data_IF_174508743704
#
_entry.id   IF_174508743704
#
_cell.length_a   1.000
_cell.length_b   1.000
_cell.length_c   1.000
_cell.angle_alpha   90.00
_cell.angle_beta   90.00
_cell.angle_gamma   90.00
#
_symmetry.space_group_name_H-M   'P 1'
#
loop_
_entity.id
_entity.type
_entity.pdbx_description
1 polymer ?
#
# COMPACT_ATOMS: atom_id res chain seq x y z
N UNK A 1 13.00 7.44 -3.06
CA UNK A 1 12.10 7.26 -1.65
C UNK A 1 10.96 8.19 -1.47
N UNK A 2 10.38 8.43 -2.76
CA UNK A 2 9.09 9.70 -2.50
C UNK A 2 7.87 8.35 -2.17
N UNK A 3 8.19 7.24 -3.26
CA UNK A 3 6.79 6.58 -2.40
C UNK A 3 6.76 5.67 -1.25
N UNK A 4 8.28 5.57 -0.81
CA UNK A 4 8.25 4.79 0.16
C UNK A 4 7.07 5.60 1.91
N UNK A 5 7.19 6.83 1.58
CA UNK A 5 6.68 8.09 2.27
C UNK A 5 5.33 7.74 2.66
N UNK A 6 4.73 7.81 1.05
CA UNK A 6 3.48 7.56 0.68
C UNK A 6 2.86 6.10 1.62
N UNK A 7 3.69 5.22 1.11
CA UNK A 7 3.16 3.57 1.97
C UNK A 7 2.92 3.84 3.42
N UNK A 8 3.87 4.51 4.33
CA UNK A 8 3.84 4.83 5.51
C UNK A 8 2.75 5.62 5.98
N UNK A 9 2.27 6.11 5.60
CA UNK A 9 0.85 7.65 5.38
C UNK A 9 -0.23 6.32 6.00
N UNK A 10 -0.07 5.62 4.80
CA UNK A 10 -1.75 4.18 4.55
C UNK A 10 -1.60 2.65 5.36
N UNK A 11 0.04 2.54 5.78
CA UNK A 11 0.37 1.60 7.00
C UNK A 11 -0.98 1.15 7.76
N UNK A 12 -1.37 -0.27 7.42
CA UNK A 12 -1.94 -1.13 8.23
C UNK A 12 -1.95 -1.35 9.41
N UNK A 13 -1.47 -0.82 10.65
CA UNK A 13 -1.10 -1.37 11.98
C UNK A 13 -1.94 -2.55 12.21
N UNK A 14 -3.45 -3.05 12.19
CA UNK A 14 -3.56 -4.19 12.55
C UNK A 14 -2.50 -5.24 12.11
N UNK A 15 -2.54 -5.40 10.92
CA UNK A 15 -1.47 -6.43 10.76
C UNK A 15 -0.11 -6.33 11.57
N UNK A 16 0.36 -5.45 11.98
CA UNK A 16 1.38 -5.71 12.77
C UNK A 16 1.80 -6.87 13.65
N UNK A 17 2.47 -7.72 13.73
CA UNK A 17 2.79 -8.51 14.94
C UNK A 17 3.66 -8.36 16.01
N UNK A 18 3.06 -8.67 17.20
CA UNK A 18 3.53 -8.66 18.52
C UNK A 18 4.71 -9.71 18.92
N UNK A 19 5.91 -10.05 18.24
CA UNK A 19 6.80 -10.87 18.75
C UNK A 19 8.03 -10.77 19.65
N UNK A 20 7.78 -12.04 20.48
CA UNK A 20 9.05 -11.48 21.64
C UNK A 20 9.56 -12.52 21.59
N UNK A 21 11.27 -12.00 21.79
CA UNK A 21 12.81 -13.69 21.71
C UNK A 21 12.38 -13.77 23.13
N UNK A 22 12.77 -15.00 23.56
CA UNK A 22 13.00 -15.68 24.65
C UNK A 22 14.31 -16.43 25.11
N UNK A 23 15.23 -16.25 25.42
CA UNK A 23 16.15 -17.00 25.87
C UNK A 23 16.06 -17.99 26.87
N UNK A 24 15.10 -17.78 27.99
CA UNK A 24 15.34 -18.68 29.20
C UNK A 24 13.92 -18.84 29.23
N UNK A 25 13.91 -19.73 29.62
CA UNK A 25 12.40 -20.04 30.07
C UNK A 25 11.72 -19.76 31.40
N UNK A 26 12.51 -19.48 32.39
CA UNK A 26 11.66 -18.70 33.54
C UNK A 26 12.29 -17.32 33.63
N UNK A 27 12.04 -16.21 34.86
CA UNK A 27 12.46 -15.06 34.87
C UNK A 27 11.12 -14.26 34.28
N UNK A 28 11.45 -12.76 34.75
CA UNK A 28 10.20 -11.77 34.08
C UNK A 28 10.09 -11.48 33.28
N UNK A 29 11.10 -11.65 32.23
CA UNK A 29 10.83 -11.65 30.27
C UNK A 29 11.25 -13.42 29.87
N UNK A 30 10.67 -14.72 30.44
CA UNK A 30 10.98 -15.70 30.16
C UNK A 30 10.13 -16.14 29.52
N UNK A 31 10.13 -17.25 28.58
CA UNK A 31 8.85 -17.85 27.66
C UNK A 31 7.75 -18.44 28.25
N UNK A 32 7.83 -18.91 29.92
CA UNK A 32 7.04 -19.44 30.19
C UNK A 32 5.88 -18.09 30.86
N UNK A 33 6.58 -16.80 31.39
CA UNK A 33 5.19 -16.05 31.69
C UNK A 33 4.77 -15.62 30.59
N UNK A 34 5.28 -15.70 29.54
CA UNK A 34 5.23 -14.79 27.93
C UNK A 34 3.43 -15.83 27.22
N UNK A 35 4.16 -17.28 27.54
CA UNK A 35 3.43 -18.97 27.30
C UNK A 35 1.86 -18.04 28.27
N UNK A 36 1.76 -18.32 28.86
CA UNK A 36 1.42 -18.39 30.24
C UNK A 36 0.13 -16.76 30.24
N UNK A 37 0.31 -15.63 29.56
CA UNK A 37 -0.56 -14.81 29.06
C UNK A 37 -1.13 -14.70 28.50
N UNK A 38 -2.39 -14.34 28.89
CA UNK A 38 -3.49 -14.59 28.14
C UNK A 38 -3.61 -14.02 26.58
N UNK A 39 -2.75 -12.80 26.09
CA UNK A 39 -2.05 -12.73 24.95
C UNK A 39 -1.73 -13.35 23.86
N UNK A 40 -1.28 -14.90 24.80
CA UNK A 40 -0.70 -15.51 24.00
C UNK A 40 -1.19 -16.34 22.56
N UNK A 41 -0.88 -15.85 21.39
CA UNK A 41 -0.71 -16.82 20.01
C UNK A 41 -0.27 -17.99 19.39
N UNK A 42 0.92 -17.93 19.81
CA UNK A 42 1.80 -18.73 18.98
C UNK A 42 3.67 -18.64 19.64
N UNK A 43 4.14 -19.82 19.46
CA UNK A 43 5.20 -19.93 19.66
C UNK A 43 5.67 -20.49 18.36
N UNK A 44 6.65 -20.79 18.38
CA UNK A 44 8.45 -20.80 17.36
C UNK A 44 10.04 -21.14 17.66
N UNK A 45 10.01 -22.32 18.39
CA UNK A 45 11.00 -22.22 18.60
C UNK A 45 12.17 -22.64 17.43
N UNK A 46 13.45 -21.46 17.94
CA UNK A 46 14.56 -21.21 16.41
C UNK A 46 15.45 -21.86 16.56
N UNK A 47 16.13 -22.44 17.90
CA UNK A 47 16.80 -23.33 18.35
C UNK A 47 17.13 -23.43 19.89
N UNK A 48 17.50 -24.33 20.46
CA UNK A 48 17.61 -24.77 21.96
C UNK A 48 17.21 -24.13 23.14
N UNK A 49 18.29 -22.90 22.90
CA UNK A 49 17.97 -21.66 23.99
C UNK A 49 16.78 -20.64 23.19
N UNK A 50 16.48 -20.58 22.12
CA UNK A 50 15.84 -19.51 21.46
C UNK A 50 14.23 -19.76 20.84
N UNK A 51 13.26 -19.05 21.65
CA UNK A 51 12.39 -18.96 21.26
C UNK A 51 11.23 -17.51 20.89
N UNK A 52 10.13 -17.67 19.47
CA UNK A 52 9.57 -16.54 19.64
C UNK A 52 8.27 -16.98 19.86
N UNK A 53 7.90 -15.75 20.45
CA UNK A 53 6.46 -16.15 20.84
C UNK A 53 5.94 -14.72 20.29
N UNK A 54 4.62 -15.28 19.26
CA UNK A 54 3.91 -14.17 19.20
C UNK A 54 2.47 -14.08 19.73
N UNK A 55 2.32 -12.33 20.57
CA UNK A 55 1.36 -12.09 21.63
C UNK A 55 0.04 -11.53 20.56
N UNK A 56 -1.08 -11.58 20.61
CA UNK A 56 -2.34 -11.10 20.52
C UNK A 56 -2.57 -9.35 20.75
N UNK A 57 -2.80 -8.54 20.02
CA UNK A 57 -3.01 -7.01 20.06
C UNK A 57 -4.18 -6.83 21.23
N UNK A 58 -4.31 -6.26 22.19
CA UNK A 58 -5.38 -6.07 22.97
C UNK A 58 -5.58 -4.29 22.78
N UNK A 59 -4.44 -3.76 22.59
CA UNK A 59 -5.29 -2.08 21.49
C UNK A 59 -4.48 -1.86 20.64
N UNK A 60 -4.85 -1.12 19.71
CA UNK A 60 -3.82 0.04 18.28
C UNK A 60 -4.16 1.30 18.32
N UNK A 61 -3.23 1.89 18.72
CA UNK A 61 -2.98 3.06 18.11
C UNK A 61 -3.14 3.61 16.92
N UNK A 62 -3.59 4.38 16.09
CA UNK A 62 -3.88 4.77 14.87
C UNK A 62 -2.97 6.06 15.09
N UNK A 63 -1.90 5.81 14.80
CA UNK A 63 -0.83 6.90 14.86
C UNK A 63 -0.36 7.16 13.26
N UNK A 64 -0.86 6.81 12.14
CA UNK A 64 -0.92 7.51 10.75
C UNK A 64 -1.51 8.27 10.04
N UNK A 65 -1.21 9.25 9.68
CA UNK A 65 -1.67 10.19 9.17
C UNK A 65 -2.18 9.46 7.29
N UNK A 66 -3.67 8.70 7.99
CA UNK A 66 -4.03 8.38 6.93
C UNK A 66 -4.91 9.32 5.87
N UNK A 67 -5.30 9.76 6.33
CA UNK A 67 -5.88 11.27 5.87
C UNK A 67 -4.86 11.88 4.86
N UNK A 68 -3.54 11.89 4.65
CA UNK A 68 -2.67 12.70 4.02
C UNK A 68 -2.31 11.11 2.63
N UNK A 69 -2.27 10.58 3.02
CA UNK A 69 -2.11 8.96 2.07
C UNK A 69 -3.40 9.32 1.44
N UNK A 70 -5.02 9.30 1.73
CA UNK A 70 -5.75 9.55 1.00
C UNK A 70 -6.04 10.79 0.10
N UNK A 71 -5.50 11.93 0.70
CA UNK A 71 -5.21 12.59 -0.33
C UNK A 71 -4.88 12.89 -1.42
N UNK A 72 -3.41 12.57 -1.19
CA UNK A 72 -2.39 12.29 -2.25
C UNK A 72 -2.81 11.02 -3.44
N UNK A 73 -3.70 10.33 -3.02
CA UNK A 73 -3.88 9.24 -3.76
C UNK A 73 -5.23 9.83 -4.96
N UNK A 74 -5.91 10.80 -3.97
CA UNK A 74 -7.11 11.49 -4.62
C UNK A 74 -6.57 12.55 -5.17
N UNK A 75 -5.69 13.11 -5.42
CA UNK A 75 -5.29 14.14 -6.41
C UNK A 75 -4.43 13.46 -7.57
N UNK A 76 -3.69 12.08 -7.06
CA UNK A 76 -2.51 11.46 -8.23
C UNK A 76 -4.21 10.62 -9.23
N UNK A 77 -5.26 10.31 -8.78
CA UNK A 77 -6.40 9.98 -9.30
C UNK A 77 -7.13 11.06 -10.58
N UNK A 78 -7.35 12.54 -9.63
CA UNK A 78 -7.40 13.55 -10.20
C UNK A 78 -6.59 14.30 -11.55
N UNK A 79 -5.43 14.23 -11.19
CA UNK A 79 -4.45 14.45 -12.59
C UNK A 79 -4.41 13.25 -13.54
N UNK A 80 -4.83 11.89 -13.22
CA UNK A 80 -4.97 11.04 -14.50
C UNK A 80 -6.01 11.11 -15.03
N UNK A 81 -7.55 11.61 -14.71
CA UNK A 81 -8.85 11.58 -14.83
C UNK A 81 -8.79 12.95 -15.37
N UNK A 82 -8.45 14.18 -15.51
CA UNK A 82 -7.93 15.27 -16.16
C UNK A 82 -7.17 14.89 -17.52
N UNK A 83 -6.17 14.32 -17.43
CA UNK A 83 -5.42 13.90 -19.04
C UNK A 83 -6.49 12.64 -19.88
N UNK A 84 -7.45 12.24 -19.07
CA UNK A 84 -7.95 10.91 -20.19
C UNK A 84 -9.23 12.09 -20.58
N UNK A 85 -10.27 12.96 -19.68
CA UNK A 85 -11.41 13.85 -20.12
C UNK A 85 -11.44 14.87 -20.61
N UNK A 86 -10.06 15.63 -20.25
CA UNK A 86 -9.74 17.15 -20.70
C UNK A 86 -8.93 17.00 -21.54
N UNK A 87 -7.99 16.77 -22.15
CA UNK A 87 -6.82 16.18 -23.08
C UNK A 87 -7.19 14.90 -24.06
N UNK A 88 -7.30 13.75 -23.59
CA UNK A 88 -7.44 13.09 -24.44
C UNK A 88 -8.51 12.47 -25.30
N UNK A 89 -9.88 12.77 -24.74
CA UNK A 89 -11.09 12.63 -25.22
C UNK A 89 -11.66 13.52 -26.03
N UNK A 90 -11.74 14.85 -25.52
CA UNK A 90 -11.39 16.14 -26.75
C UNK A 90 -10.67 15.96 -27.84
N UNK A 91 -9.57 15.59 -27.82
CA UNK A 91 -8.01 15.65 -28.51
C UNK A 91 -8.64 14.85 -30.14
N UNK A 92 -9.16 13.79 -29.67
CA UNK A 92 -8.89 12.40 -30.28
C UNK A 92 -10.56 12.23 -31.16
N UNK A 93 -11.72 12.64 -29.98
CA UNK A 93 -12.95 11.99 -30.01
C UNK A 93 -13.15 10.39 -29.23
N UNK A 94 -14.28 10.65 -28.80
CA UNK A 94 -14.58 9.28 -28.49
C UNK A 94 -14.78 8.32 -29.36
N UNK A 95 -14.70 7.87 -30.35
CA UNK A 95 -15.31 7.12 -31.30
C UNK A 95 -13.85 6.74 -31.88
N UNK A 96 -12.68 7.78 -31.98
CA UNK A 96 -11.54 7.32 -31.82
C UNK A 96 -10.22 6.94 -30.97
N UNK A 97 -11.18 7.00 -29.58
CA UNK A 97 -10.02 6.98 -28.49
C UNK A 97 -11.05 5.91 -27.19
N UNK A 98 -10.59 5.10 -27.14
CA UNK A 98 -11.05 3.52 -26.48
C UNK A 98 -9.85 3.80 -25.26
N UNK A 99 -10.48 4.05 -24.15
CA UNK A 99 -9.61 3.35 -23.07
C UNK A 99 -9.75 1.96 -22.86
N UNK A 100 -8.36 1.45 -23.04
CA UNK A 100 -8.48 -0.13 -22.86
C UNK A 100 -8.21 -0.65 -21.32
N UNK A 101 -7.24 -0.11 -20.57
CA UNK A 101 -6.38 -0.49 -19.46
C UNK A 101 -6.19 0.94 -18.43
N UNK A 102 -5.93 1.47 -17.03
CA UNK A 102 -5.32 2.33 -16.70
C UNK A 102 -4.43 1.37 -15.15
N UNK A 103 -3.54 1.93 -15.24
CA UNK A 103 -2.73 1.98 -13.88
C UNK A 103 -2.34 2.91 -13.41
N UNK A 104 -1.76 2.86 -12.15
CA UNK A 104 -1.01 4.25 -10.74
C UNK A 104 -0.88 4.97 -11.42
N UNK A 105 -0.10 5.21 -12.64
CA UNK A 105 0.54 6.04 -13.35
C UNK A 105 0.37 6.57 -14.97
N UNK A 106 -0.29 4.91 -15.58
CA UNK A 106 0.08 4.89 -17.15
C UNK A 106 -1.74 4.93 -17.58
N UNK A 107 -1.33 4.94 -18.89
CA UNK A 107 -3.26 4.07 -19.24
C UNK A 107 -2.64 3.96 -20.77
N UNK A 108 -3.53 2.55 -21.17
CA UNK A 108 -3.53 1.92 -22.25
C UNK A 108 -4.58 2.12 -23.21
N UNK A 109 -4.19 3.09 -24.66
CA UNK A 109 -5.78 3.21 -25.46
C UNK A 109 -5.42 2.44 -26.80
N UNK A 110 -6.65 1.97 -27.18
CA UNK A 110 -7.13 1.86 -28.71
C UNK A 110 -7.02 3.03 -29.35
N UNK A 111 -6.47 3.45 -30.33
CA UNK A 111 -6.48 4.70 -31.14
C UNK A 111 -6.75 4.61 -32.59
N UNK A 112 -7.95 5.34 -33.09
CA UNK A 112 -7.99 5.45 -34.20
C UNK A 112 -7.45 6.75 -35.24
N UNK A 113 -6.14 6.38 -35.57
CA UNK A 113 -5.57 7.39 -36.45
C UNK A 113 -4.72 7.06 -37.12
N UNK A 114 -3.90 8.14 -37.94
CA UNK A 114 -3.00 8.04 -38.84
C UNK A 114 -1.44 7.88 -38.28
N UNK A 115 -1.02 9.00 -37.66
CA UNK A 115 -0.05 8.99 -36.56
C UNK A 115 -0.65 9.80 -35.05
N UNK A 116 0.17 9.27 -33.96
CA UNK A 116 -0.43 9.40 -33.00
C UNK A 116 0.37 11.07 -32.18
N UNK A 117 1.91 10.91 -33.26
CA UNK A 117 2.62 12.08 -32.86
C UNK A 117 2.25 12.98 -33.70
N UNK A 118 1.57 13.29 -34.42
CA UNK A 118 0.99 14.88 -35.32
C UNK A 118 -0.50 14.47 -34.91
N UNK A 119 -1.10 13.92 -34.56
CA UNK A 119 -2.39 14.13 -33.89
C UNK A 119 -2.43 14.38 -32.25
N UNK A 120 -1.71 13.81 -31.97
CA UNK A 120 -2.22 14.08 -30.29
C UNK A 120 -0.88 14.85 -29.41
N UNK A 121 0.35 14.78 -29.96
CA UNK A 121 1.76 14.95 -29.22
C UNK A 121 1.96 16.59 -29.90
N UNK A 122 1.61 16.73 -31.19
CA UNK A 122 1.80 18.02 -32.05
C UNK A 122 0.67 18.94 -32.40
N UNK A 123 -0.38 18.29 -32.18
CA UNK A 123 -1.68 19.26 -32.44
C UNK A 123 -1.63 20.37 -31.49
N UNK A 124 -0.88 21.44 -31.71
CA UNK A 124 -1.39 22.73 -30.47
C UNK A 124 0.90 22.91 -30.54
#
# INVERSE_FOLDING_TARGET
MNNAVFGKTTENLKKHRICKIAKTWGGRYGAANLISSFRFHSCTILDENLVVIELKKLEITFNKPLYVGQAILDLSKTVMYDFHYTYMLPKMGADRCKLMYMDTDSFVYELQCKDVYEEVIKAD
#
